data_IF_654168305744
#
_entry.id   IF_654168305744
#
_cell.length_a   1.000
_cell.length_b   1.000
_cell.length_c   1.000
_cell.angle_alpha   90.00
_cell.angle_beta   90.00
_cell.angle_gamma   90.00
#
_symmetry.space_group_name_H-M   'P 1'
#
loop_
_entity.id
_entity.type
_entity.pdbx_description
1 polymer ?
#
# COMPACT_ATOMS: atom_id res chain seq x y z
N UNK A 1 -23.01 1.48 -5.67
CA UNK A 1 -21.39 0.92 -6.02
C UNK A 1 -20.77 1.97 -5.08
N UNK A 2 -19.18 1.31 -4.03
CA UNK A 2 -19.08 2.13 -3.58
C UNK A 2 -17.27 1.84 -3.90
N UNK A 3 -16.24 2.85 -3.72
CA UNK A 3 -15.00 2.77 -3.89
C UNK A 3 -14.65 1.76 -2.61
N UNK A 4 -14.27 0.99 -2.50
CA UNK A 4 -13.85 0.08 -1.28
C UNK A 4 -12.08 -0.08 -1.01
N UNK A 5 -11.51 -0.38 -2.00
CA UNK A 5 -9.87 -0.86 -1.67
C UNK A 5 -8.73 -0.48 -2.89
N UNK A 6 -7.59 0.06 -2.35
CA UNK A 6 -6.87 0.14 -3.92
C UNK A 6 -5.60 -0.87 -3.09
N UNK A 7 -5.55 -1.89 -3.94
CA UNK A 7 -4.26 -2.77 -3.49
C UNK A 7 -2.92 -2.48 -4.42
N UNK A 8 -1.93 -2.50 -3.83
CA UNK A 8 -0.63 -2.31 -4.38
C UNK A 8 0.23 -3.84 -4.15
N UNK A 9 0.86 -4.24 -5.17
CA UNK A 9 1.03 -5.41 -5.11
C UNK A 9 2.86 -5.31 -4.95
N UNK A 10 3.13 -5.99 -3.69
CA UNK A 10 4.44 -5.70 -2.97
C UNK A 10 5.30 -7.37 -3.00
N UNK A 11 6.71 -6.84 -2.62
CA UNK A 11 7.50 -8.25 -2.29
C UNK A 11 7.32 -8.89 -0.85
N UNK A 12 7.12 -7.49 0.16
CA UNK A 12 6.95 -8.21 1.87
C UNK A 12 5.58 -7.01 2.27
N UNK A 13 4.31 -7.47 2.24
CA UNK A 13 3.29 -7.25 2.89
C UNK A 13 3.34 -6.53 4.33
N UNK A 14 4.27 -6.93 5.01
CA UNK A 14 4.48 -7.01 6.38
C UNK A 14 5.27 -5.36 6.28
N UNK A 15 6.31 -5.39 5.87
CA UNK A 15 7.42 -4.25 5.45
C UNK A 15 6.71 -3.37 5.32
N UNK A 16 5.94 -3.38 4.41
CA UNK A 16 5.11 -2.42 3.45
C UNK A 16 4.22 -1.40 4.36
N UNK A 17 3.37 -2.37 5.23
CA UNK A 17 2.84 -1.88 6.28
C UNK A 17 3.24 -1.25 7.05
N UNK A 18 4.72 -1.88 7.54
CA UNK A 18 5.32 -0.87 8.78
C UNK A 18 6.20 0.29 8.25
N UNK A 19 6.27 0.21 7.20
CA UNK A 19 6.78 1.41 7.11
C UNK A 19 5.57 2.36 6.54
N UNK A 20 4.22 2.33 6.06
CA UNK A 20 3.41 2.98 5.98
C UNK A 20 3.02 3.70 7.43
N UNK A 21 2.68 2.62 8.44
CA UNK A 21 2.90 3.05 9.77
C UNK A 21 3.58 4.05 10.48
N UNK A 22 5.04 3.37 10.16
CA UNK A 22 6.15 4.48 10.95
C UNK A 22 6.28 5.82 10.18
N UNK A 23 6.30 5.87 8.19
CA UNK A 23 6.31 6.99 7.57
C UNK A 23 5.67 8.25 7.96
N UNK A 24 4.04 7.53 7.47
CA UNK A 24 3.01 8.47 7.81
C UNK A 24 2.38 8.43 8.98
N UNK A 25 1.99 7.51 9.94
CA UNK A 25 1.18 7.65 11.42
C UNK A 25 0.07 7.30 11.03
N UNK A 26 0.04 6.41 9.93
CA UNK A 26 -1.07 5.21 9.39
C UNK A 26 -1.10 3.90 10.56
N UNK A 27 -2.69 3.88 10.74
CA UNK A 27 -2.56 2.90 11.43
C UNK A 27 -3.07 1.36 11.02
N UNK A 28 -2.71 0.04 11.17
CA UNK A 28 -2.97 -1.36 10.41
C UNK A 28 -4.18 -1.40 10.58
N UNK A 29 -4.91 -1.81 9.55
CA UNK A 29 -6.17 -2.95 10.06
C UNK A 29 -6.25 -4.06 10.57
N UNK A 30 -5.55 -4.56 9.53
CA UNK A 30 -5.12 -6.00 9.95
C UNK A 30 -3.82 -6.21 8.81
N UNK A 31 -3.16 -7.66 9.22
CA UNK A 31 -2.03 -8.37 8.04
C UNK A 31 -2.85 -9.36 8.47
N UNK A 32 -3.45 -10.43 7.21
CA UNK A 32 -3.57 -11.84 6.74
C UNK A 32 -2.63 -12.52 7.37
N UNK A 33 -2.99 -14.17 8.31
CA UNK A 33 -2.27 -14.72 8.90
C UNK A 33 -1.21 -15.09 7.96
N UNK A 34 -1.83 -15.58 6.34
CA UNK A 34 -0.89 -16.04 5.32
C UNK A 34 0.12 -15.64 5.21
N UNK A 35 0.28 -13.63 5.53
CA UNK A 35 1.63 -12.35 5.22
C UNK A 35 1.39 -12.31 3.63
N UNK A 36 0.35 -12.64 3.31
CA UNK A 36 0.10 -12.55 1.49
C UNK A 36 -0.62 -11.45 1.47
N UNK A 37 -1.65 -10.87 2.30
CA UNK A 37 -2.67 -9.40 2.11
C UNK A 37 -3.00 -8.47 3.60
N UNK A 38 -2.88 -7.37 3.63
CA UNK A 38 -3.06 -6.39 4.74
C UNK A 38 -3.58 -4.73 4.33
N UNK A 39 -4.22 -4.14 5.05
CA UNK A 39 -4.53 -3.47 5.20
C UNK A 39 -4.53 -2.83 6.10
N UNK A 40 -4.17 -1.19 5.62
CA UNK A 40 -4.38 -0.08 6.12
C UNK A 40 -5.67 0.48 6.88
N UNK A 41 -5.75 1.79 7.79
CA UNK A 41 -7.22 1.80 8.36
C UNK A 41 -6.98 3.33 7.58
N UNK A 42 -7.37 3.66 6.66
CA UNK A 42 -7.49 4.95 5.63
C UNK A 42 -8.84 5.55 5.46
N UNK A 43 -9.49 5.19 5.94
CA UNK A 43 -11.02 6.15 6.32
C UNK A 43 -11.69 4.99 5.73
N UNK A 44 -12.94 5.61 4.52
CA UNK A 44 -14.13 4.91 3.79
C UNK A 44 -13.54 4.34 2.96
N UNK A 45 -12.33 4.31 2.21
CA UNK A 45 -11.54 3.33 1.41
C UNK A 45 -10.21 2.53 1.76
N UNK A 46 -9.81 1.40 1.74
CA UNK A 46 -8.63 0.91 2.44
C UNK A 46 -7.93 0.93 1.41
N UNK A 47 -6.43 1.60 2.18
CA UNK A 47 -4.69 1.57 1.42
C UNK A 47 -4.52 -0.27 1.35
N UNK A 48 -4.48 -1.16 0.83
CA UNK A 48 -4.20 -2.65 0.84
C UNK A 48 -2.79 -2.71 0.44
N UNK A 49 -1.82 -4.31 0.62
CA UNK A 49 -1.11 -4.72 -0.19
C UNK A 49 -1.36 -5.90 -0.07
N UNK A 50 -0.75 -6.97 -0.93
CA UNK A 50 -0.75 -7.70 -1.25
C UNK A 50 0.64 -8.19 -1.89
N UNK A 51 0.56 -9.75 -2.11
CA UNK A 51 2.09 -10.10 -2.35
C UNK A 51 1.81 -10.24 -3.73
N UNK A 52 3.10 -10.50 -4.83
CA UNK A 52 2.68 -10.65 -5.82
C UNK A 52 2.45 -11.82 -6.36
N UNK A 53 2.91 -12.87 -5.72
CA UNK A 53 2.20 -14.21 -5.72
C UNK A 53 0.56 -14.17 -5.91
N UNK A 54 0.07 -13.34 -5.04
CA UNK A 54 -1.67 -13.20 -4.79
C UNK A 54 -1.98 -12.48 -5.89
N UNK A 55 -1.09 -11.82 -6.54
CA UNK A 55 -1.47 -10.86 -7.67
C UNK A 55 -1.17 -11.87 -9.04
N UNK A 56 -0.42 -12.26 -8.95
CA UNK A 56 0.04 -13.37 -10.02
C UNK A 56 -1.21 -14.31 -10.19
N UNK A 57 -1.87 -14.31 -9.32
CA UNK A 57 -3.48 -15.49 -8.87
C UNK A 57 -4.36 -14.94 -9.34
N UNK A 58 -4.47 -13.67 -9.27
CA UNK A 58 -5.51 -13.07 -9.74
C UNK A 58 -5.37 -12.52 -10.81
N UNK A 59 -4.56 -11.85 -11.79
CA UNK A 59 -4.52 -11.94 -13.12
C UNK A 59 -3.78 -12.78 -14.01
N UNK A 60 -4.37 -13.19 -15.19
CA UNK A 60 -4.11 -14.51 -15.76
C UNK A 60 -2.97 -14.16 -16.52
N UNK A 61 -2.64 -12.80 -16.79
CA UNK A 61 -1.38 -12.35 -17.60
C UNK A 61 -0.19 -12.13 -16.48
N UNK A 62 -0.50 -11.89 -14.84
CA UNK A 62 0.11 -11.50 -14.24
C UNK A 62 0.42 -9.82 -14.16
N UNK A 63 1.02 -9.42 -13.55
CA UNK A 63 1.30 -7.70 -13.69
C UNK A 63 2.96 -7.53 -13.57
N UNK A 64 3.24 -6.08 -13.62
CA UNK A 64 4.34 -5.74 -13.81
C UNK A 64 4.66 -5.23 -12.72
N UNK A 65 5.57 -5.11 -11.49
CA UNK A 65 6.17 -4.83 -10.15
C UNK A 65 6.61 -3.75 -10.27
N UNK A 66 5.87 -2.44 -9.42
CA UNK A 66 6.44 -1.47 -9.43
C UNK A 66 8.03 -1.20 -9.26
N UNK A 67 8.81 -2.12 -8.57
CA UNK A 67 10.01 -2.16 -8.61
C UNK A 67 11.00 -2.43 -9.70
N UNK A 68 10.42 -3.24 -10.57
CA UNK A 68 10.88 -3.63 -12.14
C UNK A 68 10.73 -2.55 -12.88
N UNK A 69 10.09 -1.55 -12.71
CA UNK A 69 9.15 -0.99 -13.46
C UNK A 69 10.55 0.34 -13.88
N UNK A 70 10.52 0.77 -14.69
CA UNK A 70 12.17 1.96 -15.12
C UNK A 70 11.38 3.28 -15.28
N UNK A 71 10.44 3.44 -15.01
CA UNK A 71 9.65 4.96 -14.76
C UNK A 71 8.29 4.33 -13.59
N UNK A 72 8.18 5.24 -13.20
CA UNK A 72 6.40 5.39 -12.41
C UNK A 72 5.41 4.79 -13.16
N UNK A 73 4.66 3.94 -12.69
CA UNK A 73 3.13 3.47 -13.38
C UNK A 73 2.35 5.08 -13.17
N UNK A 74 1.51 4.54 -13.90
CA UNK A 74 0.07 5.58 -14.05
C UNK A 74 -0.83 5.69 -12.94
N UNK A 75 -0.59 5.62 -11.75
CA UNK A 75 -1.15 5.65 -10.82
C UNK A 75 -0.09 6.46 -10.21
N UNK A 76 -0.81 7.64 -9.09
CA UNK A 76 -0.45 8.37 -7.79
C UNK A 76 -1.39 7.96 -6.65
N UNK A 77 -0.45 7.62 -5.47
CA UNK A 77 -1.54 7.78 -4.53
C UNK A 77 -1.23 9.03 -3.71
N UNK A 78 -2.30 9.52 -2.99
CA UNK A 78 -2.24 11.01 -2.60
C UNK A 78 -2.34 10.72 -1.14
N UNK A 79 -2.15 11.28 -0.31
CA UNK A 79 -2.37 11.23 1.47
C UNK A 79 -2.74 12.70 1.41
N UNK A 80 -3.82 13.03 2.49
CA UNK A 80 -3.82 14.33 2.59
C UNK A 80 -3.75 14.71 4.35
N UNK A 81 -3.52 15.39 4.60
CA UNK A 81 -3.16 16.59 6.01
C UNK A 81 -2.95 17.93 5.58
N UNK A 82 -3.47 18.14 7.13
CA UNK A 82 -3.39 19.65 7.55
C UNK A 82 -1.85 20.28 7.55
N UNK A 83 -0.97 19.07 8.34
CA UNK A 83 0.14 18.93 8.58
C UNK A 83 1.51 18.57 7.11
N UNK A 84 1.41 19.49 6.57
CA UNK A 84 2.02 18.60 5.38
C UNK A 84 3.77 18.58 5.72
N UNK A 85 4.49 19.67 6.38
CA UNK A 85 5.69 20.00 6.22
C UNK A 85 6.25 18.96 7.64
N UNK A 86 5.27 18.73 8.61
CA UNK A 86 5.29 18.46 9.90
C UNK A 86 5.56 16.57 9.30
N UNK A 87 4.15 16.11 8.56
CA UNK A 87 4.47 14.70 7.72
C UNK A 87 5.62 14.40 6.67
N UNK A 88 6.21 15.20 6.11
CA UNK A 88 6.95 15.12 5.39
C UNK A 88 8.44 14.74 5.99
N UNK A 89 8.22 15.49 7.32
CA UNK A 89 9.54 15.76 8.02
C UNK A 89 9.60 14.08 8.61
N UNK A 90 8.26 13.52 9.50
CA UNK A 90 8.43 13.03 9.76
C UNK A 90 8.92 11.46 8.86
N UNK A 91 8.41 11.36 7.74
CA UNK A 91 8.34 10.61 6.72
C UNK A 91 9.88 10.14 6.40
N UNK A 92 11.05 11.36 6.57
CA UNK A 92 12.14 11.34 6.13
C UNK A 92 13.04 11.07 7.24
N UNK A 93 12.53 10.53 8.32
CA UNK A 93 12.63 9.68 9.85
C UNK A 93 13.35 8.84 9.42
#
# INVERSE_FOLDING_TARGET
>A
MKFGYTIAYVSDVAASLAFFERAFGLQRRFLHESGTYGELETGATALAFASHDLGHANFAGGHVAASDSPQPLGIEIGLVTSGVEGAHASALR
#
